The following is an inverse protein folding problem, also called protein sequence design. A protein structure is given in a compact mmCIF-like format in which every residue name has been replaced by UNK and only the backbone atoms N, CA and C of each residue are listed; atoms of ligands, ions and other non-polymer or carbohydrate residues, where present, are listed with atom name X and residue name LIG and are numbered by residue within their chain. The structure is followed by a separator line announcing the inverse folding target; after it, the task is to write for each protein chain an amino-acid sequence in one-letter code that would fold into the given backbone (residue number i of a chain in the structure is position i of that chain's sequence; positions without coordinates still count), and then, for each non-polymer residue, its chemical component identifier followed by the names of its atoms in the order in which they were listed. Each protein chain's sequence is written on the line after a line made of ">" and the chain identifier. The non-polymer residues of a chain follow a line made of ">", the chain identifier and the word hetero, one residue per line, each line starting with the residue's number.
data_IF_170654897634
#
_entry.id   IF_170654897634
#
_cell.length_a   1.000
_cell.length_b   1.000
_cell.length_c   1.000
_cell.angle_alpha   90.00
_cell.angle_beta   90.00
_cell.angle_gamma   90.00
#
_symmetry.space_group_name_H-M   'P 1'
#
loop_
_entity.id
_entity.type
_entity.pdbx_description
1 polymer ?
#
# COMPACT_ATOMS: atom_id res chain seq x y z
N UNK A 1 11.26 0.14 23.19
CA UNK A 1 10.66 1.11 22.52
C UNK A 1 11.65 1.02 21.35
N UNK A 2 11.65 -0.40 20.38
CA UNK A 2 12.04 -0.17 18.99
C UNK A 2 11.71 1.37 18.28
N UNK A 3 12.92 1.98 17.45
CA UNK A 3 12.30 3.31 16.74
C UNK A 3 12.42 2.98 15.50
N UNK A 4 11.79 2.35 14.19
CA UNK A 4 11.78 1.94 13.30
C UNK A 4 11.74 3.25 11.82
N UNK A 5 12.80 3.33 11.56
CA UNK A 5 12.17 4.09 10.60
C UNK A 5 12.12 3.91 8.87
N UNK A 6 10.79 4.04 9.04
CA UNK A 6 9.94 3.50 7.57
C UNK A 6 10.64 3.88 6.03
N UNK A 7 11.05 5.55 6.26
CA UNK A 7 11.93 5.74 4.47
C UNK A 7 13.30 6.96 5.20
N UNK A 8 13.67 7.32 4.16
CA UNK A 8 15.12 8.03 4.37
C UNK A 8 15.60 8.28 3.05
N UNK A 9 14.71 8.74 2.28
CA UNK A 9 15.23 8.87 0.95
C UNK A 9 15.93 10.49 0.28
N UNK A 10 16.23 10.11 -1.08
CA UNK A 10 16.54 11.52 -1.72
C UNK A 10 16.63 11.45 -3.15
N UNK A 11 15.74 12.02 -3.45
CA UNK A 11 14.60 11.86 -5.29
C UNK A 11 15.51 12.80 -6.02
N UNK A 12 16.10 12.29 -6.61
CA UNK A 12 16.38 13.38 -8.05
C UNK A 12 15.53 13.28 -9.74
N UNK A 13 14.54 14.55 -9.66
CA UNK A 13 14.34 14.96 -10.61
C UNK A 13 14.94 14.82 -11.86
N UNK A 14 15.20 13.61 -12.97
CA UNK A 14 16.27 13.97 -13.84
C UNK A 14 15.47 14.53 -15.07
N UNK A 15 14.21 13.98 -15.06
CA UNK A 15 13.55 14.99 -16.48
C UNK A 15 11.62 14.31 -15.93
N UNK A 16 11.24 14.91 -16.47
CA UNK A 16 9.31 14.54 -16.07
C UNK A 16 8.65 12.72 -16.43
N UNK A 17 9.44 12.27 -16.58
CA UNK A 17 9.52 10.95 -17.07
C UNK A 17 10.52 10.01 -16.09
N UNK A 18 11.43 10.64 -15.45
CA UNK A 18 12.38 10.14 -14.55
C UNK A 18 12.35 10.22 -13.48
N UNK A 19 12.54 9.50 -11.96
CA UNK A 19 12.92 10.09 -11.12
C UNK A 19 14.10 8.83 -10.54
N UNK A 20 15.39 9.44 -9.89
CA UNK A 20 16.51 8.40 -9.84
C UNK A 20 16.02 8.82 -8.06
N UNK A 21 15.96 7.84 -7.23
CA UNK A 21 15.77 7.61 -5.65
C UNK A 21 17.06 6.56 -4.78
N UNK A 22 17.46 7.68 -3.87
CA UNK A 22 18.71 6.53 -3.33
C UNK A 22 18.12 7.15 -1.73
N UNK A 23 18.83 5.65 -0.91
CA UNK A 23 18.34 5.83 0.22
C UNK A 23 17.39 4.34 0.78
N UNK A 24 16.83 4.84 2.07
CA UNK A 24 15.53 3.32 2.56
C UNK A 24 14.08 4.42 1.73
N UNK A 25 13.53 3.06 0.94
CA UNK A 25 12.59 3.89 0.63
C UNK A 25 11.45 2.75 0.99
N UNK A 26 10.25 2.92 0.86
CA UNK A 26 8.79 1.54 0.48
C UNK A 26 9.32 0.79 -0.69
N UNK A 27 9.36 -0.23 -0.86
CA UNK A 27 9.59 -1.44 -1.70
C UNK A 27 8.73 -1.24 -2.91
N UNK A 28 8.58 -0.96 -3.76
CA UNK A 28 7.89 -1.03 -4.79
C UNK A 28 7.35 -1.76 -5.76
N UNK A 29 6.73 -2.82 -4.52
CA UNK A 29 6.09 -4.58 -4.87
C UNK A 29 4.03 -4.48 -4.30
N UNK A 30 3.60 -4.50 -5.52
CA UNK A 30 2.43 -4.43 -5.39
C UNK A 30 1.71 -3.16 -5.16
N UNK A 31 0.70 -3.08 -4.35
CA UNK A 31 -0.56 -1.61 -4.15
C UNK A 31 -0.30 -1.00 -2.84
N UNK A 32 -0.36 -2.24 -2.17
CA UNK A 32 -0.29 -1.77 -0.67
C UNK A 32 0.59 -0.87 -0.19
N UNK A 33 1.87 -1.95 -0.26
CA UNK A 33 3.53 -1.06 0.78
C UNK A 33 3.72 0.34 0.07
N UNK A 34 3.84 0.80 -1.08
CA UNK A 34 4.02 1.87 -1.72
C UNK A 34 3.00 3.13 -1.30
N UNK A 35 1.51 2.60 -2.08
CA UNK A 35 0.49 3.41 -2.18
C UNK A 35 -0.33 3.80 -0.69
N UNK A 36 -0.23 2.40 -0.35
CA UNK A 36 -1.11 2.33 0.46
C UNK A 36 -1.51 2.24 2.15
N UNK A 37 0.15 2.03 2.09
CA UNK A 37 0.72 1.90 3.82
C UNK A 37 0.57 3.33 4.71
N UNK A 38 0.42 4.32 4.07
CA UNK A 38 0.35 6.04 4.64
C UNK A 38 -0.69 5.58 5.53
N UNK A 39 -1.58 6.10 6.74
CA UNK A 39 -2.02 6.16 7.48
C UNK A 39 -3.34 6.89 7.10
N UNK A 40 -2.96 7.75 6.57
CA UNK A 40 -4.21 8.67 6.10
C UNK A 40 -5.16 8.52 4.80
N UNK A 41 -4.16 6.98 3.74
CA UNK A 41 -4.88 7.04 2.73
C UNK A 41 -5.67 5.51 2.74
N UNK A 42 -5.36 4.55 4.31
CA UNK A 42 -5.78 3.29 4.45
C UNK A 42 -7.27 3.66 4.45
N UNK A 43 -7.90 2.57 4.11
CA UNK A 43 -9.48 2.41 4.75
C UNK A 43 -9.69 1.66 5.64
N UNK A 44 -8.72 0.61 6.30
CA UNK A 44 -8.96 -0.10 7.41
C UNK A 44 -7.62 -0.23 8.23
N UNK A 45 -7.73 0.00 9.60
CA UNK A 45 -6.34 0.25 10.48
C UNK A 45 -5.51 -1.15 9.70
N UNK A 46 -5.77 -2.37 10.08
CA UNK A 46 -5.24 -3.40 9.85
C UNK A 46 -4.47 -3.44 8.59
N UNK A 47 -3.42 -4.15 8.67
CA UNK A 47 -2.76 -4.40 7.18
C UNK A 47 -3.22 -6.05 6.95
N UNK A 48 -2.97 -5.53 5.54
CA UNK A 48 -3.71 -7.22 4.41
C UNK A 48 -2.70 -8.09 5.04
N UNK A 49 -2.98 -9.64 5.42
CA UNK A 49 -2.51 -10.41 5.43
C UNK A 49 -1.48 -10.67 4.61
N UNK A 50 -1.43 -10.52 3.27
CA UNK A 50 -0.38 -10.69 2.51
C UNK A 50 0.57 -9.57 2.52
N UNK A 51 0.75 -8.49 3.27
CA UNK A 51 1.66 -7.44 3.25
C UNK A 51 3.26 -8.12 3.55
N UNK A 52 2.70 -9.06 4.72
CA UNK A 52 4.58 -9.12 5.45
C UNK A 52 5.16 -10.42 4.11
N UNK A 53 4.56 -10.64 2.88
CA UNK A 53 5.15 -11.67 2.30
C UNK A 53 6.03 -10.94 1.21
N UNK A 54 6.57 -9.85 1.55
CA UNK A 54 7.69 -9.03 0.66
C UNK A 54 8.19 -8.52 1.51
N UNK A 55 9.68 -7.85 1.09
CA UNK A 55 10.07 -6.99 1.87
C UNK A 55 9.29 -5.36 1.73
N UNK A 56 9.25 -4.58 3.20
CA UNK A 56 8.53 -3.82 3.16
C UNK A 56 9.02 -2.52 2.64
N UNK A 57 10.48 -2.26 3.57
CA UNK A 57 11.81 -1.62 2.94
C UNK A 57 12.87 -1.77 2.25
N UNK A 58 13.54 -1.07 1.46
CA UNK A 58 14.70 -1.61 0.94
C UNK A 58 15.59 -0.85 0.75
N UNK A 59 16.74 -0.39 1.27
CA UNK A 59 18.05 -0.33 1.35
C UNK A 59 18.82 0.53 0.19
N UNK A 60 18.37 1.46 -0.82
CA UNK A 60 19.17 0.96 -2.30
C UNK A 60 19.05 2.16 -3.09
N UNK A 61 18.47 1.84 -4.45
CA UNK A 61 18.68 2.76 -5.47
C UNK A 61 17.27 2.16 -6.12
N UNK A 62 16.12 3.01 -6.63
CA UNK A 62 15.25 3.02 -7.55
C UNK A 62 15.28 4.41 -8.54
N UNK A 63 15.38 3.53 -9.71
CA UNK A 63 14.43 4.16 -11.01
C UNK A 63 12.88 4.03 -10.67
N UNK A 64 12.09 5.28 -10.67
CA UNK A 64 10.81 5.42 -11.38
C UNK A 64 10.28 6.82 -12.01
N UNK A 65 8.91 6.21 -12.76
CA UNK A 65 8.90 7.42 -13.73
C UNK A 65 7.38 7.20 -14.02
N UNK A 66 6.80 7.60 -15.05
CA UNK A 66 5.60 7.29 -15.75
C UNK A 66 5.44 8.24 -17.17
N UNK A 67 4.54 8.03 -18.10
CA UNK A 67 4.45 9.02 -19.12
C UNK A 67 2.92 8.30 -20.13
N UNK A 68 2.37 9.34 -20.26
CA UNK A 68 1.13 8.97 -21.23
C UNK A 68 1.27 8.26 -22.26
N UNK A 69 0.72 7.43 -22.91
CA UNK A 69 0.76 6.16 -23.77
C UNK A 69 -0.02 7.36 -24.97
N UNK A 70 -1.36 7.33 -24.24
CA UNK A 70 -2.18 7.80 -25.34
C UNK A 70 -3.41 8.58 -24.27
N UNK A 71 -4.39 9.57 -24.53
CA UNK A 71 -5.14 10.16 -24.31
C UNK A 71 -5.95 8.51 -23.36
N UNK A 72 -6.02 7.59 -23.49
CA UNK A 72 -7.07 6.29 -23.09
C UNK A 72 -5.93 5.53 -22.14
N UNK A 73 -4.73 5.74 -22.28
CA UNK A 73 -3.95 5.23 -21.55
C UNK A 73 -2.74 5.65 -20.62
N UNK A 74 -2.39 5.80 -19.20
CA UNK A 74 -0.77 6.12 -18.66
C UNK A 74 -0.25 5.11 -17.61
N UNK A 75 0.86 5.37 -18.12
CA UNK A 75 1.94 3.78 -17.33
C UNK A 75 2.64 4.78 -16.74
N UNK A 76 2.49 3.45 -15.47
CA UNK A 76 3.75 4.14 -14.35
C UNK A 76 4.85 2.81 -14.34
N UNK A 77 6.38 3.08 -13.47
CA UNK A 77 6.80 2.17 -13.57
C UNK A 77 7.86 2.41 -12.73
N UNK A 78 8.18 1.24 -11.78
CA UNK A 78 9.51 1.45 -11.06
C UNK A 78 10.27 0.48 -11.21
N UNK A 79 11.94 0.55 -11.11
CA UNK A 79 12.77 -0.78 -11.16
C UNK A 79 13.93 -0.45 -9.55
N UNK A 80 14.36 -1.35 -8.73
CA UNK A 80 14.83 -1.32 -7.70
C UNK A 80 16.13 -2.60 -7.69
N UNK A 81 17.32 -2.05 -6.63
CA UNK A 81 18.27 -2.72 -6.47
C UNK A 81 17.97 -2.54 -4.62
N UNK A 82 17.94 -3.40 -4.40
CA UNK A 82 18.45 -3.08 -3.18
C UNK A 82 19.56 -3.93 -2.22
N UNK A 83 20.56 -3.48 -1.36
CA UNK A 83 21.55 -3.72 -0.79
C UNK A 83 21.46 -4.32 0.80
N UNK A 84 22.13 -5.04 1.43
CA UNK A 84 21.85 -5.38 2.87
C UNK A 84 22.53 -4.43 3.64
N UNK A 85 22.12 -4.27 4.36
CA UNK A 85 22.13 -3.12 5.46
C UNK A 85 23.41 -3.16 6.13
N UNK A 86 24.57 -2.23 6.59
CA UNK A 86 25.37 -2.36 7.01
C UNK A 86 25.41 -2.57 8.89
N UNK A 87 25.23 -3.35 9.23
CA UNK A 87 25.65 -3.73 10.41
C UNK A 87 24.68 -2.78 11.35
N UNK A 88 23.57 -2.39 10.76
CA UNK A 88 22.86 -1.55 11.84
C UNK A 88 21.53 -2.17 12.29
N UNK A 89 20.58 -3.53 13.57
CA UNK A 89 20.02 -3.88 13.68
C UNK A 89 18.44 -3.49 13.94
N UNK A 90 18.87 -2.27 13.43
CA UNK A 90 17.46 -1.57 13.53
C UNK A 90 17.13 -0.79 11.99
N UNK A 91 17.84 -1.44 10.78
CA UNK A 91 17.48 -0.84 9.97
C UNK A 91 17.81 -1.83 9.10
N UNK A 92 17.33 -3.03 9.14
CA UNK A 92 17.62 -4.39 8.40
C UNK A 92 16.68 -4.46 7.21
N UNK A 93 17.72 -4.65 6.12
CA UNK A 93 17.36 -4.64 4.56
C UNK A 93 17.62 -6.02 3.95
N UNK A 94 17.11 -6.80 3.26
CA UNK A 94 17.39 -7.97 2.19
C UNK A 94 18.08 -7.42 0.85
N UNK A 95 18.98 -8.18 0.41
CA UNK A 95 19.58 -7.59 -0.51
C UNK A 95 18.43 -8.64 -2.05
N UNK A 96 17.80 -7.57 -2.59
CA UNK A 96 16.64 -8.14 -3.62
C UNK A 96 17.06 -6.64 -5.22
N UNK A 97 16.38 -7.45 -6.19
CA UNK A 97 15.78 -6.91 -7.09
C UNK A 97 14.33 -6.73 -7.27
N UNK A 98 13.57 -5.95 -8.42
CA UNK A 98 12.48 -6.03 -8.50
C UNK A 98 12.18 -4.96 -8.96
N UNK A 99 10.86 -4.74 -9.75
CA UNK A 99 10.20 -3.89 -10.29
C UNK A 99 8.45 -3.82 -9.98
N UNK A 100 7.81 -2.80 -10.41
CA UNK A 100 6.50 -2.23 -10.82
C UNK A 100 6.29 -1.71 -12.12
N UNK A 101 5.50 -2.40 -12.79
CA UNK A 101 4.15 -1.16 -13.72
C UNK A 101 2.76 -1.79 -13.52
N UNK A 102 2.71 -0.28 -13.70
CA UNK A 102 1.36 0.48 -13.97
C UNK A 102 0.33 0.98 -15.29
N UNK A 103 -0.74 0.09 -15.00
CA UNK A 103 -1.44 1.22 -16.26
C UNK A 103 -2.66 1.46 -15.52
N UNK A 104 -2.82 3.24 -16.03
CA UNK A 104 -3.83 3.40 -15.38
C UNK A 104 -4.65 4.11 -16.83
N UNK A 105 -6.23 3.69 -16.66
CA UNK A 105 -7.10 4.45 -17.44
C UNK A 105 -7.78 5.33 -16.76
N UNK A 106 -7.88 6.76 -17.26
CA UNK A 106 -8.43 7.92 -17.01
C UNK A 106 -9.85 8.05 -16.93
N UNK A 107 -10.86 6.97 -18.23
CA UNK A 107 -12.19 7.15 -18.46
C UNK A 107 -13.01 6.41 -17.48
N UNK A 108 -12.70 4.99 -17.25
CA UNK A 108 -12.96 4.30 -16.21
C UNK A 108 -12.08 4.64 -15.16
N UNK A 109 -11.28 5.37 -14.78
CA UNK A 109 -10.36 5.54 -13.32
C UNK A 109 -9.73 4.45 -12.81
N UNK A 110 -9.49 3.35 -13.93
CA UNK A 110 -8.75 2.19 -13.41
C UNK A 110 -7.58 1.95 -13.44
N UNK A 111 -7.03 1.61 -12.69
CA UNK A 111 -5.54 1.31 -12.79
C UNK A 111 -5.77 -0.39 -12.34
N UNK A 112 -4.86 -1.04 -13.30
CA UNK A 112 -4.29 -2.61 -13.07
C UNK A 112 -2.27 -2.40 -13.49
N UNK A 113 -1.62 -3.39 -12.66
CA UNK A 113 -0.48 -3.79 -12.83
C UNK A 113 0.03 -5.22 -12.61
N UNK A 114 1.19 -5.25 -12.12
CA UNK A 114 1.71 -5.93 -11.79
C UNK A 114 3.16 -5.86 -11.35
N UNK A 115 3.96 -6.60 -10.03
CA UNK A 115 5.45 -6.48 -9.64
C UNK A 115 5.62 -7.44 -9.66
N UNK A 116 7.35 -8.29 -9.68
CA UNK A 116 8.14 -9.26 -9.64
C UNK A 116 9.33 -8.45 -8.36
N UNK A 117 9.77 -9.46 -7.95
CA UNK A 117 10.87 -9.36 -6.94
C UNK A 117 11.96 -10.46 -6.94
N UNK A 118 12.96 -10.69 -6.60
CA UNK A 118 13.74 -11.61 -6.43
C UNK A 118 14.95 -11.45 -5.42
N UNK A 119 14.81 -12.26 -4.50
CA UNK A 119 15.51 -12.15 -3.41
C UNK A 119 17.08 -12.50 -3.86
N UNK A 120 18.43 -12.50 -3.81
CA UNK A 120 19.52 -12.02 -3.58
C UNK A 120 20.78 -12.79 -2.91
N UNK A 121 19.82 -12.96 -1.67
CA UNK A 121 20.48 -13.77 -0.64
C UNK A 121 19.90 -15.30 -0.17
N UNK A 122 20.46 -15.89 0.24
CA UNK A 122 20.06 -17.43 0.17
C UNK A 122 19.94 -18.43 -0.70
N UNK A 123 18.77 -18.55 -0.89
CA UNK A 123 18.00 -19.06 -2.10
C UNK A 123 17.64 -18.22 -3.08
N UNK A 124 18.13 -18.06 -4.46
CA UNK A 124 17.16 -16.91 -5.07
C UNK A 124 16.18 -17.50 -5.46
N UNK A 125 15.07 -16.58 -4.63
CA UNK A 125 13.26 -16.91 -4.93
C UNK A 125 12.77 -15.96 -5.33
N UNK A 126 11.83 -16.03 -6.29
CA UNK A 126 10.80 -15.21 -7.17
C UNK A 126 9.73 -14.87 -5.85
N UNK A 127 9.16 -13.80 -6.45
CA UNK A 127 8.00 -13.18 -5.85
C UNK A 127 7.17 -12.30 -6.48
N UNK A 128 5.90 -12.28 -6.79
CA UNK A 128 5.09 -11.46 -8.10
C UNK A 128 3.71 -11.00 -7.29
N UNK A 129 3.27 -9.80 -7.42
CA UNK A 129 2.13 -9.42 -7.55
C UNK A 129 1.85 -8.83 -8.72
N UNK A 130 0.08 -9.14 -8.67
CA UNK A 130 -0.82 -8.58 -9.19
C UNK A 130 -1.82 -7.41 -8.78
N UNK A 131 -2.14 -6.15 -9.02
CA UNK A 131 -3.08 -5.14 -8.35
C UNK A 131 -4.45 -4.72 -9.50
N UNK A 132 -5.22 -4.27 -8.81
CA UNK A 132 -6.51 -3.84 -9.61
C UNK A 132 -6.64 -2.62 -8.71
N UNK A 133 -6.91 -1.24 -9.25
CA UNK A 133 -8.07 0.16 -8.55
C UNK A 133 -8.76 0.45 -9.16
N UNK A 134 -9.81 0.95 -8.58
CA UNK A 134 -10.95 1.41 -9.19
C UNK A 134 -11.78 2.44 -8.70
N UNK A 135 -11.86 3.10 -9.41
CA UNK A 135 -12.46 4.40 -8.95
C UNK A 135 -13.82 5.06 -9.74
N UNK A 136 -15.05 4.52 -9.97
CA UNK A 136 -15.60 4.83 -10.91
C UNK A 136 -16.35 6.51 -10.33
N UNK A 137 -16.07 7.66 -11.64
CA UNK A 137 -16.59 8.80 -11.53
C UNK A 137 -18.49 9.19 -11.00
N UNK A 138 -18.98 8.15 -11.21
CA UNK A 138 -20.36 8.22 -11.12
C UNK A 138 -21.14 7.73 -9.61
N UNK A 139 -19.91 7.04 -8.93
CA UNK A 139 -20.24 6.36 -6.98
C UNK A 139 -19.74 7.06 -6.53
N UNK A 140 -19.24 6.68 -5.48
CA UNK A 140 -18.51 7.89 -4.53
C UNK A 140 -18.37 6.22 -3.73
N UNK A 141 -17.32 5.45 -4.19
CA UNK A 141 -16.71 4.23 -3.97
C UNK A 141 -15.39 4.64 -4.81
N UNK A 142 -14.49 3.33 -4.25
CA UNK A 142 -13.31 2.94 -4.46
C UNK A 142 -13.08 1.23 -4.28
N UNK A 143 -12.73 0.69 -5.00
CA UNK A 143 -12.42 -0.87 -5.13
C UNK A 143 -10.87 -1.24 -5.13
N UNK A 144 -10.24 -1.85 -4.72
CA UNK A 144 -8.86 -2.19 -4.74
C UNK A 144 -8.72 -4.00 -4.36
N UNK A 145 -7.93 -4.00 -5.43
CA UNK A 145 -7.29 -5.94 -5.17
C UNK A 145 -6.22 -5.96 -5.60
N UNK A 146 -5.13 -6.81 -4.47
CA UNK A 146 -4.06 -7.52 -5.16
C UNK A 146 -4.35 -9.04 -4.57
N UNK A 147 -3.25 -9.77 -5.53
CA UNK A 147 -2.61 -11.29 -5.54
C UNK A 147 -1.17 -11.04 -5.49
N UNK A 148 -0.86 -11.96 -4.65
CA UNK A 148 0.80 -12.07 -4.30
C UNK A 148 0.78 -13.48 -3.92
N UNK A 149 1.76 -13.38 -4.58
CA UNK A 149 2.68 -15.19 -4.70
C UNK A 149 3.89 -14.84 -4.41
N UNK A 150 4.64 -15.70 -3.41
CA UNK A 150 6.33 -16.08 -3.15
C UNK A 150 6.16 -17.52 -2.45
N UNK A 151 7.57 -17.67 -2.32
CA UNK A 151 7.85 -18.98 -1.45
C UNK A 151 7.94 -19.05 -0.21
N UNK A 152 7.07 -18.04 0.43
CA UNK A 152 6.68 -17.74 1.76
C UNK A 152 5.18 -17.79 2.42
N UNK A 153 4.55 -17.36 1.33
CA UNK A 153 3.25 -17.80 0.96
C UNK A 153 2.75 -17.33 -0.27
N UNK A 154 1.17 -17.18 0.04
CA UNK A 154 0.26 -16.48 -1.40
C UNK A 154 -1.10 -16.18 -0.80
N UNK A 155 -1.47 -15.29 -1.11
CA UNK A 155 -2.65 -14.65 -1.11
C UNK A 155 -3.54 -13.76 -1.87
N UNK A 156 -4.63 -13.23 -1.31
CA UNK A 156 -4.81 -12.00 -2.15
C UNK A 156 -5.50 -11.26 -1.23
N UNK A 157 -6.31 -10.14 -1.18
CA UNK A 157 -7.41 -9.20 -0.97
C UNK A 157 -8.07 -8.43 -1.56
N UNK A 158 -9.23 -8.19 -1.56
CA UNK A 158 -10.51 -7.22 -1.78
C UNK A 158 -10.80 -6.43 -0.98
N UNK A 159 -10.75 -5.14 -1.38
CA UNK A 159 -11.28 -3.73 -0.35
C UNK A 159 -12.49 -3.22 -1.45
N UNK A 160 -13.62 -2.81 -0.76
CA UNK A 160 -14.57 -2.02 -1.34
C UNK A 160 -14.72 -0.55 -0.15
N UNK A 161 -14.32 0.62 -0.48
CA UNK A 161 -14.70 2.04 0.87
C UNK A 161 -16.04 2.68 -0.56
N UNK A 162 -17.03 2.59 0.63
CA UNK A 162 -18.02 3.76 -0.07
C UNK A 162 -18.62 4.44 0.64
N UNK A 163 -18.68 6.07 0.08
CA UNK A 163 -18.96 7.11 0.94
C UNK A 163 -20.33 7.72 0.84
N UNK A 164 -20.84 7.94 1.92
CA UNK A 164 -22.67 7.91 1.90
C UNK A 164 -22.83 9.44 1.51
N UNK A 165 -21.91 10.18 0.20
CA UNK A 165 -22.65 10.86 -0.16
C UNK A 165 -24.12 11.51 -0.47
N UNK A 166 -24.26 10.34 -1.21
CA UNK A 166 -26.31 10.06 -1.94
C UNK A 166 -27.10 10.18 -0.86
N UNK A 167 -26.82 9.57 0.36
CA UNK A 167 -27.92 8.96 1.11
C UNK A 167 -28.23 10.92 1.59
N UNK A 168 -29.87 11.01 1.35
CA UNK A 168 -30.52 12.32 1.62
C UNK A 168 -30.68 12.83 3.21
N UNK A 169 -30.36 11.58 3.72
CA UNK A 169 -31.25 12.14 5.70
C UNK A 169 -29.52 12.06 5.59
N UNK A 170 -29.57 13.07 7.20
CA UNK A 170 -28.50 13.24 7.90
C UNK A 170 -27.39 13.59 6.75
N UNK A 171 -27.60 14.63 5.65
CA UNK A 171 -26.69 14.78 4.72
C UNK A 171 -24.99 15.56 5.04
N UNK A 172 -25.12 15.92 6.21
CA UNK A 172 -24.05 16.98 6.71
C UNK A 172 -23.12 15.22 7.14
N UNK A 173 -23.82 14.27 8.40
CA UNK A 173 -22.77 13.43 9.00
C UNK A 173 -22.73 12.41 7.86
N UNK A 174 -24.01 12.07 7.05
CA UNK A 174 -23.68 10.91 5.89
C UNK A 174 -22.36 11.25 5.18
N UNK A 175 -22.34 12.50 4.51
CA UNK A 175 -21.67 12.78 3.63
C UNK A 175 -19.71 12.79 4.42
N UNK A 176 -20.26 12.87 5.32
CA UNK A 176 -18.62 12.45 6.26
C UNK A 176 -18.37 10.87 6.24
N UNK A 177 -19.21 10.00 6.39
CA UNK A 177 -18.88 8.94 6.76
C UNK A 177 -18.93 7.84 5.54
N UNK A 178 -17.90 6.97 5.72
CA UNK A 178 -17.41 6.36 4.98
C UNK A 178 -17.47 4.42 5.45
N UNK A 179 -18.23 3.36 4.87
CA UNK A 179 -18.28 2.14 5.15
C UNK A 179 -17.18 1.45 4.10
N UNK A 180 -16.60 0.66 4.59
CA UNK A 180 -15.53 0.04 3.86
C UNK A 180 -15.34 -1.25 4.49
N UNK A 181 -15.02 -2.70 3.62
CA UNK A 181 -15.43 -4.09 3.83
C UNK A 181 -14.29 -4.45 2.81
N UNK A 182 -13.39 -5.71 3.48
CA UNK A 182 -11.86 -6.41 2.98
C UNK A 182 -12.49 -7.68 3.22
N UNK A 183 -12.21 -8.37 2.53
CA UNK A 183 -11.78 -10.28 2.19
C UNK A 183 -10.45 -10.20 1.91
N UNK A 184 -10.28 -11.71 2.50
CA UNK A 184 -8.82 -11.86 2.70
C UNK A 184 -8.96 -13.41 2.82
N UNK A 185 -7.59 -13.73 2.11
CA UNK A 185 -6.97 -15.31 2.06
C UNK A 185 -5.63 -15.12 2.15
N UNK A 186 -5.06 -15.90 2.91
CA UNK A 186 -3.65 -16.36 3.13
C UNK A 186 -3.26 -17.50 2.68
N UNK A 187 -2.89 -18.25 2.11
CA UNK A 187 -1.74 -19.49 2.08
C UNK A 187 -0.80 -19.85 2.55
N UNK A 188 -0.12 -20.66 2.90
CA UNK A 188 0.96 -21.00 3.99
C UNK A 188 1.90 -21.51 2.76
N UNK A 189 3.13 -21.06 3.08
CA UNK A 189 4.12 -21.14 1.88
C UNK A 189 5.04 -22.39 2.56
N UNK A 190 6.05 -22.48 2.24
CA UNK A 190 7.18 -23.48 2.26
C UNK A 190 8.22 -23.24 3.57
N UNK A 191 8.10 -22.61 3.49
CA UNK A 191 8.94 -21.47 5.28
C UNK A 191 8.77 -22.21 6.20
N UNK A 192 9.44 -22.26 7.51
CA UNK A 192 9.64 -23.29 8.67
C UNK A 192 8.84 -22.04 9.08
N UNK A 193 7.89 -22.78 10.67
CA UNK A 193 7.39 -22.11 11.59
C UNK A 193 8.49 -20.94 12.24
N UNK A 194 9.47 -21.29 12.64
CA UNK A 194 10.42 -20.17 13.29
C UNK A 194 10.29 -19.00 12.01
N UNK A 195 10.81 -19.09 10.83
CA UNK A 195 10.48 -18.09 10.08
C UNK A 195 9.39 -17.00 9.28
N UNK A 196 7.96 -18.16 9.79
CA UNK A 196 7.02 -17.67 9.81
C UNK A 196 6.11 -16.29 10.50
N UNK A 197 7.01 -16.94 11.57
CA UNK A 197 6.90 -16.05 13.26
C UNK A 197 8.06 -14.65 12.94
N UNK A 198 8.46 -14.96 12.57
CA UNK A 198 9.59 -14.02 12.28
C UNK A 198 9.23 -12.60 11.71
N UNK A 199 8.72 -13.62 10.45
CA UNK A 199 8.07 -12.50 9.12
C UNK A 199 6.62 -11.89 9.45
N UNK A 200 6.08 -12.67 10.65
CA UNK A 200 4.79 -11.89 11.09
C UNK A 200 3.69 -12.35 9.98
N UNK A 201 4.03 -13.20 9.49
CA UNK A 201 3.20 -14.16 8.84
C UNK A 201 2.12 -15.15 9.49
N UNK A 202 0.87 -15.19 9.00
CA UNK A 202 -0.10 -16.48 9.81
C UNK A 202 0.21 -17.57 9.33
N UNK A 203 0.30 -18.18 10.51
CA UNK A 203 0.66 -19.46 10.84
C UNK A 203 0.18 -20.61 10.10
N UNK A 204 -0.94 -20.68 9.49
CA UNK A 204 -1.52 -21.83 8.95
C UNK A 204 -2.67 -20.85 7.77
N UNK A 205 -3.09 -21.59 6.95
CA UNK A 205 -4.54 -21.29 6.24
C UNK A 205 -5.38 -20.20 6.65
N UNK A 206 -5.47 -18.81 6.41
CA UNK A 206 -6.24 -17.38 7.13
C UNK A 206 -7.18 -16.92 6.01
N UNK A 207 -8.80 -17.10 6.58
CA UNK A 207 -9.11 -16.15 5.46
C UNK A 207 -9.88 -15.13 6.66
N UNK A 208 -9.62 -13.55 6.28
CA UNK A 208 -10.22 -12.93 6.91
C UNK A 208 -11.51 -11.87 6.44
N UNK A 209 -12.51 -11.54 7.50
CA UNK A 209 -13.21 -10.64 6.56
C UNK A 209 -13.48 -9.30 7.80
N UNK A 210 -12.38 -8.23 6.70
CA UNK A 210 -12.99 -6.77 7.65
C UNK A 210 -14.09 -5.85 7.43
N UNK A 211 -14.56 -5.11 8.25
CA UNK A 211 -15.56 -4.08 7.87
C UNK A 211 -15.02 -3.14 8.93
N UNK A 212 -15.28 -1.77 8.48
CA UNK A 212 -14.84 -0.70 8.98
C UNK A 212 -16.00 0.80 8.86
N UNK A 213 -15.37 1.68 9.68
CA UNK A 213 -16.22 2.82 9.53
C UNK A 213 -15.17 4.22 9.63
N UNK A 214 -15.07 4.67 8.24
CA UNK A 214 -14.47 5.96 8.61
C UNK A 214 -15.28 7.12 8.91
N UNK A 215 -14.51 8.40 9.86
CA UNK A 215 -15.85 9.12 10.11
C UNK A 215 -14.71 10.29 9.46
N UNK A 216 -14.78 11.63 8.61
CA UNK A 216 -14.16 12.70 8.36
C UNK A 216 -14.74 14.17 9.26
N UNK A 217 -14.15 14.11 9.81
CA UNK A 217 -13.73 15.29 11.44
C UNK A 217 -14.40 16.72 10.63
N UNK A 218 -12.82 16.73 9.75
CA UNK A 218 -12.69 18.07 8.82
C UNK A 218 -11.15 17.75 7.84
N UNK A 219 -11.24 18.75 7.35
CA UNK A 219 -9.80 18.79 6.19
C UNK A 219 -8.74 18.12 7.18
N UNK A 220 -8.48 17.34 6.32
CA UNK A 220 -6.93 16.41 7.24
C UNK A 220 -7.06 15.37 8.49
N UNK A 221 -8.07 15.41 8.71
CA UNK A 221 -8.65 14.68 9.98
C UNK A 221 -9.72 13.57 9.56
N UNK A 222 -8.85 12.26 10.45
CA UNK A 222 -10.34 11.15 9.91
C UNK A 222 -10.03 10.15 11.08
N UNK A 223 -11.47 9.70 11.78
CA UNK A 223 -11.06 9.25 12.25
C UNK A 223 -11.74 7.52 11.62
N UNK A 224 -10.74 6.24 12.41
CA UNK A 224 -11.14 4.88 11.48
C UNK A 224 -11.52 3.92 12.48
N UNK A 225 -12.67 3.33 12.60
CA UNK A 225 -12.90 2.07 13.42
C UNK A 225 -13.12 0.53 12.39
N UNK A 226 -12.31 -0.36 12.79
CA UNK A 226 -12.41 -1.42 12.29
C UNK A 226 -12.77 -2.46 12.97
N UNK A 227 -13.09 -3.66 12.37
CA UNK A 227 -13.41 -4.83 12.59
C UNK A 227 -13.46 -6.13 11.80
N UNK A 228 -12.10 -7.21 12.28
CA UNK A 228 -11.85 -8.28 11.56
C UNK A 228 -12.11 -9.20 12.09
N UNK A 229 -12.87 -10.62 11.21
CA UNK A 229 -13.29 -11.71 11.91
C UNK A 229 -12.10 -12.93 10.88
N UNK A 230 -11.05 -13.24 11.40
CA UNK A 230 -10.41 -14.57 10.56
C UNK A 230 -10.57 -15.96 11.66
N UNK A 231 -10.30 -16.62 10.07
CA UNK A 231 -10.84 -18.30 10.39
C UNK A 231 -9.39 -18.51 9.61
N UNK A 232 -9.37 -19.87 10.76
CA UNK A 232 -7.70 -20.51 10.67
C UNK A 232 -7.93 -21.79 11.25
N UNK A 233 -6.92 -23.04 10.83
CA UNK A 233 -6.95 -24.16 11.63
C UNK A 233 -6.08 -23.95 12.66
N UNK A 234 -5.31 -22.65 12.94
CA UNK A 234 -4.94 -22.50 14.13
C UNK A 234 -6.05 -21.98 15.25
N UNK A 235 -6.83 -21.76 14.93
CA UNK A 235 -8.07 -20.84 15.78
C UNK A 235 -8.50 -19.77 14.87
N UNK A 236 -9.72 -19.69 15.13
CA UNK A 236 -10.85 -18.32 15.34
C UNK A 236 -10.64 -17.14 15.54
N UNK A 237 -9.99 -16.21 15.59
CA UNK A 237 -10.07 -14.95 16.15
C UNK A 237 -10.84 -13.68 15.81
N UNK A 238 -11.09 -12.56 16.84
CA UNK A 238 -11.84 -11.38 16.48
C UNK A 238 -10.76 -10.10 16.62
N UNK A 239 -10.92 -9.37 15.55
CA UNK A 239 -9.56 -8.47 15.70
C UNK A 239 -10.37 -6.18 15.81
N UNK A 240 -10.49 -5.71 16.83
CA UNK A 240 -11.10 -4.90 16.79
C UNK A 240 -9.65 -3.78 16.71
N UNK A 241 -9.83 -2.32 15.91
CA UNK A 241 -8.98 -1.57 15.98
C UNK A 241 -9.78 -0.02 15.92
N UNK A 242 -9.21 0.82 16.28
CA UNK A 242 -9.56 2.11 16.21
C UNK A 242 -8.06 2.74 15.90
N UNK A 243 -8.41 3.99 15.29
CA UNK A 243 -6.99 5.16 14.50
C UNK A 243 -7.57 6.25 14.73
N UNK A 244 -6.79 7.17 14.88
CA UNK A 244 -7.19 8.45 13.97
C UNK A 244 -5.74 9.00 13.34
N UNK A 245 -6.20 9.78 12.15
CA UNK A 245 -5.60 10.19 11.64
C UNK A 245 -5.77 11.79 11.20
N UNK A 246 -4.64 12.23 11.44
CA UNK A 246 -3.91 13.62 10.96
C UNK A 246 -3.17 13.66 10.46
N UNK A 247 -3.15 14.80 9.14
CA UNK A 247 -2.60 15.43 8.18
C UNK A 247 -2.48 17.19 8.10
N UNK A 248 -1.26 17.32 8.72
CA UNK A 248 -1.22 18.63 8.68
C UNK A 248 -0.62 19.26 7.14
N UNK A 249 -0.72 20.60 6.57
CA UNK A 249 -0.04 21.49 6.02
C UNK A 249 0.00 22.22 6.23
N UNK A 250 1.71 22.30 6.13
CA UNK A 250 2.38 24.06 6.81
C UNK A 250 2.42 24.61 5.50
N UNK A 251 1.86 25.69 5.16
CA UNK A 251 2.74 26.12 4.20
C UNK A 251 4.26 27.40 4.18
N UNK A 252 5.91 26.03 4.31
CA UNK A 252 6.43 26.88 3.91
C UNK A 252 7.12 28.03 3.69
N UNK A 253 6.66 28.97 2.88
CA UNK A 253 6.49 30.13 1.89
C UNK A 253 5.33 30.64 1.48
N UNK A 254 5.54 32.04 1.13
CA UNK A 254 4.62 32.77 0.28
C UNK A 254 5.02 32.45 -0.96
N UNK A 255 4.54 31.25 -1.82
CA UNK A 255 4.66 31.40 -3.24
C UNK A 255 4.03 32.96 -3.86
N UNK A 256 5.13 33.55 -4.25
CA UNK A 256 5.10 35.13 -4.61
C UNK A 256 4.24 34.26 -6.29
N UNK A 257 3.77 34.85 -6.55
CA UNK A 257 2.91 34.98 -7.75
C UNK A 257 3.69 35.71 -8.59
N UNK A 258 3.91 35.89 -9.68
CA UNK A 258 4.87 36.46 -10.13
C UNK A 258 3.55 37.49 -10.90
N UNK A 259 4.04 38.91 -10.63
CA UNK A 259 2.53 39.64 -11.10
C UNK A 259 2.69 39.97 -12.26
N UNK A 260 1.48 38.85 -12.91
CA UNK A 260 1.02 39.25 -14.38
C UNK A 260 1.59 40.92 -14.95
N UNK A 261 2.62 40.71 -15.44
CA UNK A 261 2.98 42.38 -16.50
C UNK A 261 2.03 42.72 -17.07
N UNK A 262 1.91 44.38 -16.70
CA UNK A 262 0.94 44.76 -17.51
C UNK A 262 1.42 45.17 -18.97
#
# INVERSE_FOLDING_TARGET
>A
MTKHVDYAQLDYIASPYITITAGRFLTPFGIFNERLYPVWIRFLQPDPLTLPINTVDSDGAMLRGGFTINEKANMNYAAYVSVTSIGISSVDSERHVGGRMGFFFPSPRLEVGGSWERTLQDERKNAFSFHASWQPTKLPMSVRAEMVRSFEGSGYWAESAYRLRQIPYWQKEMSRTEFVARMQQFFTGTISPAEVAQLGLPTANTREADFGVNYFFRDGMKGIFSYGRGFSSAGNYNQWSVGLAYRWLIPLGRVSTPAEGQ
#
